data_IF_592637900798
#
_entry.id   IF_592637900798
#
_cell.length_a   1.000
_cell.length_b   1.000
_cell.length_c   1.000
_cell.angle_alpha   90.00
_cell.angle_beta   90.00
_cell.angle_gamma   90.00
#
_symmetry.space_group_name_H-M   'P 1'
#
loop_
_entity.id
_entity.type
_entity.pdbx_description
1 polymer ?
#
# COMPACT_ATOMS: atom_id res chain seq x y z
N UNK A 1 -0.94 -4.11 -29.52
CA UNK A 1 -0.24 -3.56 -28.57
C UNK A 1 -0.68 -2.62 -27.95
N UNK A 2 -1.87 -3.01 -27.06
CA UNK A 2 -2.71 -2.21 -25.79
C UNK A 2 -2.12 -3.24 -25.17
N UNK A 3 -1.96 -5.19 -25.35
CA UNK A 3 -1.88 -5.84 -24.56
C UNK A 3 -0.85 -6.03 -23.14
N UNK A 4 0.38 -5.13 -23.75
CA UNK A 4 1.19 -4.98 -22.54
C UNK A 4 1.15 -4.39 -21.69
N UNK A 5 0.11 -3.23 -21.86
CA UNK A 5 -0.44 -2.29 -20.95
C UNK A 5 -0.82 -3.02 -19.88
N UNK A 6 -1.85 -3.69 -20.76
CA UNK A 6 -3.19 -3.79 -19.94
C UNK A 6 -2.58 -5.54 -18.69
N UNK A 7 -1.69 -6.14 -19.27
CA UNK A 7 -0.83 -7.16 -18.62
C UNK A 7 0.15 -7.12 -17.61
N UNK A 8 0.64 -5.69 -17.63
CA UNK A 8 1.46 -5.06 -16.57
C UNK A 8 0.39 -4.70 -15.67
N UNK A 9 -0.80 -4.13 -15.83
CA UNK A 9 -1.89 -3.64 -14.97
C UNK A 9 -2.09 -4.70 -13.87
N UNK A 10 -2.59 -5.81 -14.79
CA UNK A 10 -3.00 -6.78 -14.05
C UNK A 10 -2.02 -7.46 -12.87
N UNK A 11 -0.96 -8.04 -13.63
CA UNK A 11 0.18 -8.57 -12.78
C UNK A 11 0.84 -7.63 -11.85
N UNK A 12 0.56 -6.06 -11.54
CA UNK A 12 0.95 -5.23 -10.79
C UNK A 12 -0.11 -5.15 -9.86
N UNK A 13 -1.69 -5.13 -10.06
CA UNK A 13 -2.67 -5.04 -9.33
C UNK A 13 -2.83 -6.72 -8.47
N UNK A 14 -2.40 -7.93 -9.39
CA UNK A 14 -2.49 -9.01 -8.75
C UNK A 14 -1.55 -9.40 -7.46
N UNK A 15 -0.21 -9.13 -8.19
CA UNK A 15 0.99 -8.36 -6.89
C UNK A 15 0.50 -7.62 -5.45
N UNK A 16 0.26 -6.36 -6.19
CA UNK A 16 -0.55 -6.28 -5.16
C UNK A 16 -1.53 -6.07 -4.03
N UNK A 17 -2.51 -6.64 -4.30
CA UNK A 17 -3.93 -7.01 -3.52
C UNK A 17 -2.69 -8.65 -2.54
N UNK A 18 -2.56 -9.51 -3.10
CA UNK A 18 -1.76 -11.07 -2.70
C UNK A 18 -0.79 -11.04 -2.20
N UNK A 19 -0.30 -9.68 -1.99
CA UNK A 19 1.16 -9.99 -1.15
C UNK A 19 0.97 -9.94 0.00
N UNK A 20 1.57 -11.07 0.69
CA UNK A 20 1.64 -11.02 2.25
C UNK A 20 2.79 -9.80 2.75
N UNK A 21 3.11 -8.92 2.16
CA UNK A 21 3.73 -7.97 2.87
C UNK A 21 2.83 -6.76 2.28
N UNK A 22 2.90 -5.10 3.57
CA UNK A 22 1.79 -4.08 3.55
C UNK A 22 2.76 -3.68 2.18
N UNK A 23 2.35 -3.24 1.26
CA UNK A 23 2.32 -2.22 0.22
C UNK A 23 1.23 -1.12 0.35
N UNK A 24 1.98 0.06 -0.01
CA UNK A 24 1.64 1.23 0.45
C UNK A 24 1.82 2.70 -0.66
N UNK A 25 0.97 3.19 -1.47
CA UNK A 25 1.58 4.40 -1.90
C UNK A 25 1.39 5.63 -1.26
N UNK A 26 2.49 6.21 -0.79
CA UNK A 26 2.34 7.83 -0.12
C UNK A 26 2.15 9.10 -1.65
N UNK A 27 1.89 10.12 -0.73
CA UNK A 27 2.09 11.07 -1.29
C UNK A 27 3.42 12.17 -0.76
N UNK A 28 4.18 13.11 -1.62
CA UNK A 28 4.65 13.64 -1.00
C UNK A 28 5.02 14.03 0.38
N UNK A 29 3.67 14.29 0.83
CA UNK A 29 3.35 14.74 2.73
C UNK A 29 3.06 13.35 3.53
N UNK A 30 3.85 12.21 3.15
CA UNK A 30 3.67 10.74 3.56
C UNK A 30 1.90 10.54 3.92
N UNK A 31 1.27 10.64 3.31
CA UNK A 31 -0.16 10.01 3.47
C UNK A 31 -0.46 9.07 2.30
N UNK A 32 -1.00 8.15 3.07
CA UNK A 32 -1.59 6.92 2.15
C UNK A 32 -2.21 7.14 1.24
N UNK A 33 -1.98 7.37 -0.16
CA UNK A 33 -3.36 7.55 -1.02
C UNK A 33 -3.42 6.21 -2.10
N UNK A 34 -2.68 4.86 -1.74
CA UNK A 34 -3.13 3.73 -1.70
C UNK A 34 -2.73 2.71 -0.74
N UNK A 35 -3.44 1.90 -0.74
CA UNK A 35 -2.52 0.63 0.33
C UNK A 35 -3.81 -0.96 0.01
N UNK A 36 -2.63 -2.08 -0.40
CA UNK A 36 -3.20 -2.88 -0.36
C UNK A 36 -3.81 -3.71 0.93
N UNK A 37 -4.62 -4.23 1.12
CA UNK A 37 -5.33 -5.16 1.90
C UNK A 37 -4.20 -6.13 3.06
N UNK A 38 -3.10 -6.60 2.70
CA UNK A 38 -2.07 -6.29 3.59
C UNK A 38 -1.93 -5.11 4.56
N UNK A 39 -1.62 -4.40 3.91
CA UNK A 39 -1.30 -3.21 4.99
C UNK A 39 -2.12 -2.99 5.57
N UNK A 40 -3.52 -2.74 5.29
CA UNK A 40 -4.66 -2.57 6.34
C UNK A 40 -4.79 -3.56 7.21
N UNK A 41 -4.70 -4.88 7.28
CA UNK A 41 -4.51 -5.66 7.85
C UNK A 41 -3.09 -6.18 8.98
N UNK A 42 -2.07 -5.25 8.47
CA UNK A 42 -0.60 -5.01 9.03
C UNK A 42 -1.18 -4.61 10.36
N UNK A 43 -1.41 -3.17 9.86
CA UNK A 43 -1.52 -1.93 10.76
C UNK A 43 -2.95 -1.96 11.58
N UNK A 44 -4.28 -2.78 11.27
CA UNK A 44 -5.29 -2.79 11.68
C UNK A 44 -6.27 -1.74 11.89
N UNK A 45 -5.87 -0.51 10.84
CA UNK A 45 -6.43 0.70 10.36
C UNK A 45 -7.09 0.24 9.30
N UNK A 46 -8.59 0.84 9.18
CA UNK A 46 -9.39 0.77 7.96
C UNK A 46 -8.72 2.00 7.20
N UNK A 47 -8.89 2.20 5.75
CA UNK A 47 -8.39 2.43 4.58
C UNK A 47 -8.56 4.15 5.00
N UNK A 48 -10.08 4.51 5.47
CA UNK A 48 -10.34 6.15 5.70
C UNK A 48 -9.39 6.57 7.00
N UNK A 49 -8.99 5.48 7.76
CA UNK A 49 -8.16 6.06 8.67
C UNK A 49 -6.84 6.67 8.37
N UNK A 50 -6.27 5.25 7.35
CA UNK A 50 -5.25 5.51 7.11
C UNK A 50 -4.69 6.72 6.18
N UNK A 51 -6.36 6.91 5.32
CA UNK A 51 -5.83 8.38 4.47
C UNK A 51 -5.97 9.83 5.03
N UNK A 52 -6.48 9.39 6.25
CA UNK A 52 -5.96 10.66 7.30
C UNK A 52 -5.07 10.79 8.25
N UNK A 53 -4.62 9.69 8.16
CA UNK A 53 -3.27 10.17 9.36
C UNK A 53 -1.83 10.05 8.29
N UNK A 54 -0.87 10.53 8.74
CA UNK A 54 0.59 10.76 7.99
C UNK A 54 1.20 9.20 8.78
N UNK A 55 1.83 8.73 7.26
CA UNK A 55 2.58 7.51 7.59
C UNK A 55 3.40 7.13 8.83
N UNK A 56 4.19 8.17 9.12
CA UNK A 56 4.74 8.20 10.19
C UNK A 56 4.58 8.06 11.44
N UNK A 57 3.06 8.21 11.84
CA UNK A 57 2.16 8.25 12.97
C UNK A 57 2.04 6.77 12.94
N UNK A 58 1.73 5.60 11.93
CA UNK A 58 1.17 4.76 11.72
C UNK A 58 2.99 3.21 12.04
N UNK A 59 3.48 3.70 11.44
CA UNK A 59 4.89 2.85 11.04
C UNK A 59 5.41 2.20 12.46
N UNK A 60 4.80 3.16 13.61
CA UNK A 60 5.82 3.04 15.35
C UNK A 60 5.98 1.84 15.65
N UNK A 61 5.33 0.81 14.98
CA UNK A 61 5.57 -0.78 15.27
C UNK A 61 6.07 -1.46 14.58
N UNK A 62 7.53 -1.85 15.26
CA UNK A 62 8.69 -2.15 14.87
C UNK A 62 8.62 -4.04 14.28
N UNK A 63 7.39 -4.04 13.59
CA UNK A 63 7.31 -5.38 13.33
C UNK A 63 6.92 -5.25 11.40
N UNK A 64 5.97 -4.15 11.07
CA UNK A 64 5.77 -3.88 9.96
C UNK A 64 6.63 -3.72 8.64
N UNK A 65 7.41 -4.78 7.71
CA UNK A 65 7.77 -4.49 6.82
C UNK A 65 6.84 -3.92 5.81
N UNK A 66 6.95 -2.65 5.21
CA UNK A 66 6.42 -1.78 4.17
C UNK A 66 6.85 -1.76 2.98
N UNK A 67 6.74 -2.13 1.91
CA UNK A 67 7.24 -1.54 0.76
C UNK A 67 6.55 -0.14 0.09
N UNK A 68 7.28 0.55 0.39
CA UNK A 68 6.81 2.04 -0.35
C UNK A 68 6.89 1.96 -1.84
N UNK A 69 6.24 1.79 -2.52
CA UNK A 69 6.73 2.95 -3.98
C UNK A 69 6.48 4.25 -3.80
N UNK A 70 7.68 4.81 -4.38
CA UNK A 70 7.45 6.04 -4.62
C UNK A 70 7.35 6.33 -6.13
#
# INVERSE_FOLDING_TARGET
>A
MYDRIVQQERTFRTVFEFAAVGITRIDLNQRPIESNSAFQRMLGYGEIEMKNKPLSGMIINRRAGVIMLI
#
